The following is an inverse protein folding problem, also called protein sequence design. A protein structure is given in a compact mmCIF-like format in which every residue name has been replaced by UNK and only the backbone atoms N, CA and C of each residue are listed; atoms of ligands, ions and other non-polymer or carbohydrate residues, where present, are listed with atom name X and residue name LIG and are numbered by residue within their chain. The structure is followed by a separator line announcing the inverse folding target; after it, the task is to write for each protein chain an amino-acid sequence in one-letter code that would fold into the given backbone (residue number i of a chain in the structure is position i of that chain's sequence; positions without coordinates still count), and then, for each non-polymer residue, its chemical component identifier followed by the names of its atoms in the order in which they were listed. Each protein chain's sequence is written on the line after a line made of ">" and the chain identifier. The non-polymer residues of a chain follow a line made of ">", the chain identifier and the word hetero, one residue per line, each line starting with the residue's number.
data_IF_358929018197
#
_entry.id   IF_358929018197
#
_cell.length_a   1.000
_cell.length_b   1.000
_cell.length_c   1.000
_cell.angle_alpha   90.00
_cell.angle_beta   90.00
_cell.angle_gamma   90.00
#
_symmetry.space_group_name_H-M   'P 1'
#
loop_
_entity.id
_entity.type
_entity.pdbx_description
1 polymer ?
#
# COMPACT_ATOMS: atom_id res chain seq x y z
N UNK A 1 10.18 4.80 28.48
CA UNK A 1 8.74 4.44 27.66
C UNK A 1 9.23 4.42 26.24
N UNK A 2 9.76 3.41 25.53
CA UNK A 2 9.77 3.25 24.13
C UNK A 2 8.20 3.01 23.43
N UNK A 3 7.79 4.69 23.08
CA UNK A 3 7.02 4.35 22.34
C UNK A 3 6.88 3.77 21.03
N UNK A 4 6.07 2.67 21.04
CA UNK A 4 6.19 2.04 19.83
C UNK A 4 5.83 2.25 18.68
N UNK A 5 6.17 2.93 17.59
CA UNK A 5 5.96 3.24 16.58
C UNK A 5 5.22 2.37 15.56
N UNK A 6 3.76 2.63 15.57
CA UNK A 6 3.23 1.49 15.26
C UNK A 6 3.69 1.89 13.64
N UNK A 7 3.15 0.27 13.07
CA UNK A 7 4.01 0.58 11.39
C UNK A 7 2.87 0.60 10.92
N UNK A 8 2.56 1.68 9.94
CA UNK A 8 1.58 1.99 9.38
C UNK A 8 1.21 1.28 8.27
N UNK A 9 0.61 -0.02 8.04
CA UNK A 9 0.87 -0.69 6.88
C UNK A 9 -0.37 0.00 5.83
N UNK A 10 0.48 0.31 4.68
CA UNK A 10 -0.28 1.19 3.47
C UNK A 10 -0.33 -0.21 2.27
N UNK A 11 -2.13 -0.75 2.13
CA UNK A 11 -2.09 -1.61 1.45
C UNK A 11 -2.25 -1.29 -0.14
N UNK A 12 -1.74 -1.77 -0.74
CA UNK A 12 -1.52 -1.53 -2.49
C UNK A 12 -1.71 -3.12 -3.28
N UNK A 13 -2.79 -2.91 -4.20
CA UNK A 13 -3.20 -3.42 -4.82
C UNK A 13 -2.70 -3.40 -6.02
N UNK A 14 -1.79 -4.16 -6.76
CA UNK A 14 -1.23 -4.10 -7.93
C UNK A 14 -2.05 -4.84 -9.08
N UNK A 15 -1.30 -4.37 -10.40
CA UNK A 15 -2.25 -5.32 -11.45
C UNK A 15 -3.34 -5.23 -12.20
N UNK A 16 -3.83 -3.49 -11.48
CA UNK A 16 -4.93 -3.41 -12.18
C UNK A 16 -5.45 -3.19 -13.94
N UNK A 17 -4.65 -3.22 -14.41
CA UNK A 17 -4.36 -3.11 -16.01
C UNK A 17 -4.44 -4.24 -16.98
N UNK A 18 -5.21 -5.67 -15.45
CA UNK A 18 -5.50 -6.67 -16.56
C UNK A 18 -7.23 -6.35 -16.74
N UNK A 19 -7.41 -7.08 -18.10
CA UNK A 19 -8.85 -6.97 -17.96
C UNK A 19 -9.48 -8.07 -17.09
N UNK A 20 -8.47 -9.16 -16.56
CA UNK A 20 -8.94 -10.22 -15.76
C UNK A 20 -9.35 -9.56 -14.27
N UNK A 21 -8.79 -8.45 -13.80
CA UNK A 21 -8.31 -7.70 -12.53
C UNK A 21 -10.17 -7.55 -12.14
N UNK A 22 -10.19 -8.52 -10.97
CA UNK A 22 -11.55 -7.93 -9.83
C UNK A 22 -10.93 -7.50 -8.67
N UNK A 23 -10.76 -5.96 -9.17
CA UNK A 23 -10.22 -4.98 -8.28
C UNK A 23 -11.48 -4.84 -6.92
N UNK A 24 -12.85 -5.09 -7.29
CA UNK A 24 -13.87 -4.84 -5.96
C UNK A 24 -13.57 -6.05 -4.53
N UNK A 25 -13.78 -7.36 -5.54
CA UNK A 25 -13.80 -8.04 -4.68
C UNK A 25 -12.07 -8.28 -3.99
N UNK A 26 -10.76 -8.04 -4.75
CA UNK A 26 -10.02 -7.89 -4.14
C UNK A 26 -9.76 -7.31 -2.99
N UNK A 27 -10.86 -5.54 -3.30
CA UNK A 27 -10.48 -4.78 -1.99
C UNK A 27 -11.26 -5.21 -0.65
N UNK A 28 -12.19 -5.99 -1.18
CA UNK A 28 -13.34 -7.04 -0.31
C UNK A 28 -12.20 -8.24 0.85
N UNK A 29 -11.56 -8.78 -0.10
CA UNK A 29 -10.80 -9.54 0.81
C UNK A 29 -9.83 -8.77 1.75
N UNK A 30 -9.07 -7.40 1.30
CA UNK A 30 -8.27 -7.02 2.19
C UNK A 30 -8.92 -6.47 3.35
N UNK A 31 -9.80 -6.11 2.56
CA UNK A 31 -10.88 -5.21 3.58
C UNK A 31 -10.99 -6.37 5.04
N UNK A 32 -11.31 -7.52 4.75
CA UNK A 32 -11.15 -8.40 5.81
C UNK A 32 -10.47 -8.86 6.09
N UNK A 33 -9.20 -8.53 5.36
CA UNK A 33 -8.02 -9.43 6.50
C UNK A 33 -7.20 -8.43 7.20
N UNK A 34 -7.34 -7.46 6.91
CA UNK A 34 -5.92 -6.33 7.38
C UNK A 34 -7.31 -4.80 7.76
N UNK A 35 -8.84 -4.98 7.84
CA UNK A 35 -9.32 -4.42 8.24
C UNK A 35 -9.52 -2.57 7.37
N UNK A 36 -8.58 -2.42 6.57
CA UNK A 36 -8.25 -1.48 6.19
C UNK A 36 -9.68 -0.80 4.93
N UNK A 37 -9.87 0.35 5.29
CA UNK A 37 -11.18 0.87 4.20
C UNK A 37 -10.73 0.70 2.30
N UNK A 38 -11.51 0.55 2.06
CA UNK A 38 -11.21 0.85 0.39
C UNK A 38 -10.43 1.63 0.16
N UNK A 39 -10.57 3.23 0.44
CA UNK A 39 -10.09 4.11 -0.18
C UNK A 39 -8.52 4.40 0.28
N UNK A 40 -8.23 3.66 1.45
CA UNK A 40 -7.08 3.55 1.94
C UNK A 40 -6.27 2.55 0.78
N UNK A 41 -6.97 1.97 -0.11
CA UNK A 41 -6.25 0.88 -0.69
C UNK A 41 -5.47 1.47 -2.36
N UNK A 42 -3.79 1.65 -2.09
CA UNK A 42 -3.64 1.87 -3.59
C UNK A 42 -3.63 1.16 -4.34
N UNK A 43 -4.39 1.78 -5.99
CA UNK A 43 -4.13 0.45 -6.87
C UNK A 43 -3.32 0.73 -7.86
N UNK A 44 -2.17 0.11 -8.12
CA UNK A 44 -0.73 0.30 -9.16
C UNK A 44 -1.11 -0.70 -9.96
N UNK A 45 -0.17 0.20 -11.17
CA UNK A 45 -0.25 -1.05 -12.31
C UNK A 45 1.34 -0.63 -12.40
N UNK A 46 1.78 -2.07 -12.32
CA UNK A 46 3.55 -1.60 -12.40
C UNK A 46 3.75 -2.26 -14.05
N UNK A 47 2.85 -2.15 -14.93
CA UNK A 47 2.98 -2.73 -15.70
C UNK A 47 3.45 -1.46 -17.06
N UNK A 48 2.04 0.03 -16.66
CA UNK A 48 2.04 1.13 -17.14
C UNK A 48 2.59 2.27 -16.44
N UNK A 49 2.97 1.78 -15.22
CA UNK A 49 3.81 2.84 -14.16
C UNK A 49 2.54 3.91 -13.89
N UNK A 50 1.04 3.08 -13.78
CA UNK A 50 0.20 3.89 -13.38
C UNK A 50 -0.02 3.92 -11.70
N UNK A 51 -0.23 4.93 -11.15
CA UNK A 51 -0.74 5.05 -9.69
C UNK A 51 0.69 4.88 -8.81
N UNK A 52 1.70 4.23 -9.37
CA UNK A 52 3.33 4.21 -8.87
C UNK A 52 4.13 5.28 -8.38
N UNK A 53 4.15 5.83 -8.75
CA UNK A 53 4.24 7.40 -8.01
C UNK A 53 4.13 8.19 -6.87
N UNK A 54 2.30 8.28 -7.12
CA UNK A 54 1.41 8.19 -5.93
C UNK A 54 1.34 7.52 -4.55
N UNK A 55 1.91 6.39 -4.98
CA UNK A 55 2.07 5.12 -4.21
C UNK A 55 3.51 5.75 -3.58
N UNK A 56 4.10 5.96 -3.91
CA UNK A 56 6.00 5.83 -3.51
C UNK A 56 5.97 6.96 -2.55
N UNK A 57 5.55 8.45 -3.16
CA UNK A 57 5.08 9.76 -2.65
C UNK A 57 4.46 9.25 -1.71
N UNK A 58 3.09 8.84 -1.28
CA UNK A 58 2.20 8.75 0.06
C UNK A 58 3.02 7.81 1.11
N UNK A 59 3.89 6.36 0.52
CA UNK A 59 5.04 5.80 1.35
C UNK A 59 6.16 6.68 1.84
N UNK A 60 6.54 7.74 1.16
CA UNK A 60 7.78 8.43 2.37
C UNK A 60 7.09 9.54 3.10
N UNK A 61 6.01 10.01 2.50
CA UNK A 61 5.13 11.09 3.30
C UNK A 61 4.74 10.58 4.82
N UNK A 62 4.33 9.23 4.65
CA UNK A 62 3.82 8.61 5.89
C UNK A 62 4.90 7.90 6.58
N UNK A 63 6.11 7.48 5.66
CA UNK A 63 7.21 7.31 6.56
C UNK A 63 7.95 8.04 7.02
N UNK A 64 8.06 8.21 8.10
CA UNK A 64 9.02 9.15 8.99
C UNK A 64 10.42 9.03 8.71
N UNK A 65 11.16 9.58 7.74
CA UNK A 65 12.82 9.33 7.53
C UNK A 65 13.30 9.38 8.62
N UNK A 66 14.01 7.82 9.11
CA UNK A 66 14.63 7.39 10.40
C UNK A 66 14.65 6.79 10.92
N UNK A 67 14.86 5.61 10.26
CA UNK A 67 15.74 4.49 10.74
C UNK A 67 16.63 3.63 9.68
N UNK A 68 17.74 3.99 9.99
CA UNK A 68 18.96 3.06 8.89
C UNK A 68 18.44 1.66 9.09
N UNK A 69 18.02 1.19 8.03
CA UNK A 69 17.86 -0.44 7.58
C UNK A 69 18.70 -1.48 8.07
N UNK A 70 18.11 -1.78 9.30
CA UNK A 70 18.53 -3.11 9.89
C UNK A 70 18.50 -4.30 9.13
N UNK A 71 19.31 -4.67 8.03
CA UNK A 71 19.67 -5.46 6.98
C UNK A 71 20.89 -5.68 6.65
N UNK A 72 21.82 -5.40 7.29
CA UNK A 72 23.29 -5.56 6.76
C UNK A 72 23.39 -7.13 7.68
#
# INVERSE_FOLDING_TARGET
>A
MLQLKQARNIPVLNKIDSIDADIENAKKQIFNLIGSKENEIFQISAKTGEGVEICYLTSAFNYPSGEENRWS
#
